data_IF_436883309027
#
_entry.id   IF_436883309027
#
_cell.length_a   1.000
_cell.length_b   1.000
_cell.length_c   1.000
_cell.angle_alpha   90.00
_cell.angle_beta   90.00
_cell.angle_gamma   90.00
#
_symmetry.space_group_name_H-M   'P 1'
#
loop_
_entity.id
_entity.type
_entity.pdbx_description
1 polymer ?
#
# COMPACT_ATOMS: atom_id res chain seq x y z
N UNK A 1 9.11 -18.16 -3.48
CA UNK A 1 7.93 -18.06 -2.92
C UNK A 1 6.82 -17.28 -4.33
N UNK A 2 5.65 -17.72 -4.99
CA UNK A 2 5.00 -17.99 -5.85
C UNK A 2 4.66 -15.90 -5.81
N UNK A 3 4.78 -15.50 -6.43
CA UNK A 3 4.61 -13.96 -6.57
C UNK A 3 3.36 -13.71 -5.94
N UNK A 4 2.18 -14.01 -6.72
CA UNK A 4 0.63 -14.24 -6.28
C UNK A 4 0.85 -14.46 -5.07
N UNK A 5 1.35 -15.49 -4.17
CA UNK A 5 1.33 -15.77 -2.71
C UNK A 5 1.78 -14.59 -1.84
N UNK A 6 3.10 -13.96 -2.54
CA UNK A 6 3.72 -13.01 -1.93
C UNK A 6 2.71 -11.63 -1.73
N UNK A 7 2.37 -11.22 -2.68
CA UNK A 7 1.05 -10.45 -2.80
C UNK A 7 -0.11 -10.44 -1.85
N UNK A 8 -0.35 -11.56 -1.79
CA UNK A 8 -1.99 -11.78 -0.99
C UNK A 8 -1.51 -11.71 0.43
N UNK A 9 -0.03 -12.07 0.83
CA UNK A 9 0.56 -11.98 2.20
C UNK A 9 1.19 -10.68 2.89
N UNK A 10 1.39 -10.32 1.79
CA UNK A 10 1.93 -8.36 2.26
C UNK A 10 0.36 -7.80 2.17
N UNK A 11 -0.28 -8.25 1.46
CA UNK A 11 -1.68 -7.79 1.59
C UNK A 11 -2.62 -7.69 2.91
N UNK A 12 -2.56 -8.99 3.44
CA UNK A 12 -2.94 -9.36 4.70
C UNK A 12 -2.38 -8.67 5.70
N UNK A 13 -0.95 -8.74 5.77
CA UNK A 13 -0.23 -7.53 6.80
C UNK A 13 -0.07 -6.42 6.69
N UNK A 14 -0.20 -6.09 5.91
CA UNK A 14 -0.41 -4.44 5.69
C UNK A 14 -2.24 -4.07 6.19
N UNK A 15 -3.48 -4.71 5.36
CA UNK A 15 -4.23 -4.66 6.16
C UNK A 15 -4.56 -4.98 7.48
N UNK A 16 -4.26 -5.75 8.16
CA UNK A 16 -3.71 -6.30 9.50
C UNK A 16 -3.37 -4.94 10.27
N UNK A 17 -1.75 -4.39 9.90
CA UNK A 17 -2.01 -3.34 11.12
C UNK A 17 -2.05 -2.00 10.14
N UNK A 18 -3.26 -1.68 9.22
CA UNK A 18 -3.69 -0.69 8.90
C UNK A 18 -4.75 -0.49 9.87
N UNK A 19 -5.49 -1.81 9.96
CA UNK A 19 -7.07 -1.57 10.41
C UNK A 19 -6.46 -1.51 12.58
N UNK A 20 -5.46 -1.45 12.71
CA UNK A 20 -4.83 -1.01 14.16
C UNK A 20 -4.20 0.28 14.44
N UNK A 21 -4.09 0.98 13.19
CA UNK A 21 -3.37 2.22 13.45
C UNK A 21 -4.59 3.42 12.91
N UNK A 22 -5.45 3.11 11.93
CA UNK A 22 -6.37 3.56 11.57
C UNK A 22 -7.99 3.62 11.73
N UNK A 23 -8.37 4.17 12.60
CA UNK A 23 -9.44 3.61 13.84
C UNK A 23 -10.75 5.07 12.91
N UNK A 24 -10.42 6.22 12.40
CA UNK A 24 -10.85 7.34 12.18
C UNK A 24 -10.54 7.37 10.64
N UNK A 25 -11.40 7.53 9.75
CA UNK A 25 -11.36 8.56 8.36
C UNK A 25 -9.98 9.04 8.55
N UNK A 26 -9.02 9.01 7.51
CA UNK A 26 -7.73 10.01 7.40
C UNK A 26 -8.04 11.35 7.08
N UNK A 27 -9.30 11.25 5.96
CA UNK A 27 -10.35 12.27 5.30
C UNK A 27 -10.86 12.42 5.77
N UNK A 28 -11.03 14.00 6.25
CA UNK A 28 -13.00 14.54 6.41
C UNK A 28 -13.83 15.21 5.07
N UNK A 29 -13.43 14.90 4.18
CA UNK A 29 -14.07 15.82 3.34
C UNK A 29 -13.76 15.45 1.89
N UNK A 30 -14.30 15.34 0.86
CA UNK A 30 -14.45 14.96 -0.70
C UNK A 30 -14.31 13.53 -0.75
N UNK A 31 -14.61 13.08 -1.97
CA UNK A 31 -14.89 11.95 -2.31
C UNK A 31 -13.19 10.24 -2.35
N UNK A 32 -13.54 9.57 -1.48
CA UNK A 32 -12.42 8.47 -1.08
C UNK A 32 -11.99 7.96 -2.47
N UNK A 33 -10.67 8.08 -2.48
CA UNK A 33 -10.04 7.18 -3.59
C UNK A 33 -10.43 5.91 -3.93
N UNK A 34 -11.00 5.45 -4.87
CA UNK A 34 -11.21 4.44 -5.41
C UNK A 34 -10.71 3.14 -5.35
N UNK A 35 -8.85 3.14 -5.02
CA UNK A 35 -8.03 2.57 -4.37
C UNK A 35 -8.30 2.35 -3.41
N UNK A 36 -7.99 1.02 -2.23
CA UNK A 36 -7.94 1.53 -0.96
C UNK A 36 -6.45 1.56 -0.29
N UNK A 37 -6.37 2.42 0.79
CA UNK A 37 -4.75 2.78 1.16
C UNK A 37 -4.24 1.40 1.62
N UNK A 38 -4.99 0.23 2.16
CA UNK A 38 -4.13 -0.64 1.99
C UNK A 38 -4.10 -1.47 0.68
N UNK A 39 -4.55 -1.66 -0.36
CA UNK A 39 -4.17 -1.86 -1.98
C UNK A 39 -3.00 -0.79 -2.19
N UNK A 40 -2.89 0.34 -2.18
CA UNK A 40 -1.53 1.35 -2.67
C UNK A 40 -0.37 0.58 -1.70
N UNK A 41 -0.59 0.94 -0.28
CA UNK A 41 0.81 0.38 0.24
C UNK A 41 1.19 -1.11 0.06
N UNK A 42 0.32 -1.57 0.35
CA UNK A 42 0.66 -3.40 -0.59
C UNK A 42 1.36 -3.08 -2.08
N UNK A 43 1.14 -2.30 -2.85
CA UNK A 43 1.59 -2.21 -3.91
C UNK A 43 2.87 -1.59 -3.89
N UNK A 44 3.09 -0.64 -3.30
CA UNK A 44 4.30 0.01 -2.85
C UNK A 44 5.42 -0.90 -2.14
N UNK A 45 5.35 -1.95 -1.14
CA UNK A 45 5.70 -3.02 -0.40
C UNK A 45 6.16 -3.86 -1.37
N UNK A 46 5.61 -4.71 -2.26
CA UNK A 46 5.72 -4.99 -3.32
C UNK A 46 6.89 -4.39 -4.03
N UNK A 47 6.48 -3.73 -4.65
CA UNK A 47 7.16 -3.42 -5.89
C UNK A 47 8.50 -2.36 -5.33
N UNK A 48 8.69 -2.49 -4.27
CA UNK A 48 10.05 -2.20 -3.81
C UNK A 48 10.95 -3.78 -3.36
N UNK A 49 9.91 -4.42 -2.98
CA UNK A 49 10.41 -5.79 -2.70
C UNK A 49 10.83 -6.36 -4.35
N UNK A 50 10.17 -5.74 -5.46
CA UNK A 50 10.86 -6.27 -6.80
C UNK A 50 11.95 -5.52 -7.34
N UNK A 51 12.41 -4.66 -6.44
CA UNK A 51 13.48 -3.46 -7.29
C UNK A 51 12.83 -2.31 -7.34
N UNK A 52 11.78 -1.90 -7.72
CA UNK A 52 11.00 -0.92 -8.56
C UNK A 52 11.58 0.48 -7.79
N UNK A 53 12.60 1.08 -8.26
CA UNK A 53 12.78 2.74 -7.84
C UNK A 53 11.99 3.80 -7.53
N UNK A 54 10.82 3.87 -8.22
CA UNK A 54 9.22 4.52 -8.51
C UNK A 54 8.11 4.06 -8.27
N UNK A 55 7.57 5.01 -7.50
CA UNK A 55 5.99 5.00 -7.94
C UNK A 55 5.44 4.89 -9.24
N UNK A 56 5.77 5.25 -10.26
CA UNK A 56 5.23 4.94 -11.54
C UNK A 56 5.93 3.56 -12.15
N UNK A 57 7.03 3.13 -12.22
CA UNK A 57 7.37 1.97 -12.37
C UNK A 57 6.27 1.08 -11.55
N UNK A 58 5.90 1.16 -10.29
CA UNK A 58 5.25 0.35 -9.19
C UNK A 58 3.55 0.10 -10.18
N UNK A 59 3.27 1.21 -10.07
CA UNK A 59 1.65 1.57 -11.25
C UNK A 59 1.73 0.30 -12.21
N UNK A 60 2.94 1.32 -12.85
CA UNK A 60 2.93 0.28 -14.66
C UNK A 60 2.76 -1.22 -14.38
N UNK A 61 3.35 -1.45 -12.95
CA UNK A 61 3.84 -2.77 -13.50
C UNK A 61 2.27 -3.46 -12.89
N UNK A 62 1.35 -3.14 -11.60
CA UNK A 62 0.08 -3.82 -11.10
C UNK A 62 -1.05 -3.58 -12.25
N UNK A 63 -0.60 -2.27 -13.50
CA UNK A 63 -1.64 -1.69 -14.02
C UNK A 63 -1.47 -2.87 -15.35
N UNK A 64 -0.43 -3.68 -15.31
CA UNK A 64 0.02 -4.76 -16.58
C UNK A 64 -0.18 -5.94 -16.10
N UNK A 65 0.10 -6.28 -15.25
CA UNK A 65 0.32 -8.02 -14.25
C UNK A 65 -0.79 -7.96 -13.47
N UNK A 66 -1.24 -7.31 -12.75
CA UNK A 66 -2.47 -7.29 -11.57
C UNK A 66 -3.40 -6.65 -11.40
N UNK A 67 -3.80 -5.88 -13.30
CA UNK A 67 -4.90 -5.33 -13.13
C UNK A 67 -6.33 -5.82 -12.06
N UNK A 68 -6.46 -7.01 -12.27
CA UNK A 68 -7.60 -8.05 -12.23
C UNK A 68 -7.82 -8.11 -9.94
N UNK A 69 -6.73 -7.59 -9.86
CA UNK A 69 -6.63 -7.90 -8.22
C UNK A 69 -6.54 -6.32 -7.74
N UNK A 70 -6.46 -5.00 -8.69
CA UNK A 70 -6.68 -4.04 -8.01
C UNK A 70 -7.45 -3.27 -9.28
N UNK A 71 -8.74 -3.19 -9.73
CA UNK A 71 -9.61 -3.07 -10.38
C UNK A 71 -9.61 -1.81 -10.59
N UNK A 72 -9.71 -1.24 -9.38
CA UNK A 72 -9.59 0.23 -9.30
C UNK A 72 -8.39 1.16 -9.27
N UNK A 73 -7.50 0.68 -9.75
CA UNK A 73 -6.42 1.51 -10.13
C UNK A 73 -6.62 2.06 -10.98
N UNK A 74 -6.87 3.75 -10.82
CA UNK A 74 -6.78 4.78 -11.49
C UNK A 74 -5.53 5.59 -12.12
N UNK A 75 -5.55 6.52 -12.31
CA UNK A 75 -4.52 7.21 -12.99
C UNK A 75 -3.16 7.28 -12.13
N UNK A 76 -1.59 7.15 -12.80
CA UNK A 76 -0.92 7.51 -11.95
C UNK A 76 -0.62 8.79 -11.28
N UNK A 77 -1.17 9.55 -11.67
CA UNK A 77 -1.42 11.25 -10.62
C UNK A 77 -2.59 11.15 -9.14
N UNK A 78 -3.54 10.37 -9.30
CA UNK A 78 -4.01 10.04 -8.58
C UNK A 78 -3.37 9.05 -7.78
N UNK A 79 -2.68 7.86 -8.14
CA UNK A 79 -1.86 7.23 -7.48
C UNK A 79 -0.54 7.85 -6.70
N UNK A 80 0.02 8.50 -7.35
CA UNK A 80 1.21 9.48 -6.72
C UNK A 80 0.55 10.51 -5.70
N UNK A 81 -0.46 10.75 -5.76
CA UNK A 81 -1.07 11.91 -4.83
C UNK A 81 -1.49 10.96 -3.54
N UNK A 82 -1.79 9.74 -3.95
CA UNK A 82 -2.28 8.90 -2.66
C UNK A 82 -0.76 8.24 -1.73
N UNK A 83 -0.13 8.04 -2.66
CA UNK A 83 1.43 7.84 -1.80
C UNK A 83 2.10 8.88 -0.98
N UNK A 84 1.81 9.83 -1.28
CA UNK A 84 2.27 10.62 -0.81
C UNK A 84 1.64 11.19 0.36
N UNK A 85 0.19 11.23 0.40
CA UNK A 85 -0.81 11.35 1.66
C UNK A 85 -0.64 10.44 3.01
N UNK A 86 -0.23 8.86 2.53
CA UNK A 86 -0.43 7.54 2.64
C UNK A 86 1.10 8.06 4.18
N UNK A 87 1.88 8.89 3.78
CA UNK A 87 3.51 8.83 4.05
C UNK A 87 3.17 8.69 5.93
N UNK A 88 2.47 9.48 6.73
CA UNK A 88 2.31 9.50 7.79
C UNK A 88 1.76 7.73 7.85
N UNK A 89 1.09 7.45 7.95
CA UNK A 89 0.46 5.97 8.02
C UNK A 89 1.59 4.90 7.89
N UNK A 90 2.47 5.14 6.69
CA UNK A 90 3.86 4.35 6.41
C UNK A 90 4.73 4.38 7.74
N UNK A 91 4.59 5.75 8.03
CA UNK A 91 5.67 5.61 9.47
C UNK A 91 4.89 5.00 10.53
N UNK A 92 4.18 5.30 10.37
CA UNK A 92 3.48 5.03 11.78
C UNK A 92 3.46 3.11 11.93
N UNK A 93 2.93 2.77 10.82
CA UNK A 93 3.86 1.43 10.03
C UNK A 93 4.84 0.44 10.65
N UNK A 94 5.95 1.15 10.32
CA UNK A 94 7.17 1.58 9.92
C UNK A 94 7.63 1.25 11.60
N UNK A 95 7.06 2.58 12.34
CA UNK A 95 7.69 2.82 14.32
C UNK A 95 7.13 1.26 14.47
N UNK A 96 5.65 0.78 14.68
CA UNK A 96 5.27 -0.36 15.19
C UNK A 96 5.89 -1.45 15.13
N UNK A 97 6.09 -1.70 13.80
CA UNK A 97 7.00 -3.13 13.63
C UNK A 97 7.87 -3.10 14.24
N UNK A 98 9.05 -2.22 13.90
CA UNK A 98 10.20 -1.84 14.48
C UNK A 98 9.99 -1.96 16.47
N UNK A 99 9.14 -1.44 16.91
CA UNK A 99 9.07 -1.70 18.23
C UNK A 99 8.76 -3.05 18.68
N UNK A 100 7.80 -3.83 17.97
CA UNK A 100 7.59 -5.47 17.73
C UNK A 100 8.80 -6.19 18.44
N UNK A 101 9.49 -5.55 17.13
CA UNK A 101 11.34 -6.07 17.17
C UNK A 101 11.85 -5.98 18.48
N UNK A 102 11.92 -5.14 19.12
CA UNK A 102 12.81 -4.85 20.34
C UNK A 102 12.42 -5.28 21.42
N UNK A 103 10.80 -5.62 21.46
CA UNK A 103 10.40 -6.84 22.44
C UNK A 103 10.58 -7.76 22.67
N UNK A 104 11.39 -8.50 21.01
CA UNK A 104 11.42 -10.16 20.62
C UNK A 104 13.08 -10.16 21.15
#
# INVERSE_FOLDING_TARGET
MPQDEFIIKTYLMVDALYNQLVQKPLRQGGFAPKLSDCELICMEIVGEFLGMDTDKKIWQYFKQHWQNWVPNLGSYPNFAKQCANLYWVKQQMHQKITANWCEQ
#
